data_IF_198799719824
#
_entry.id   IF_198799719824
#
_cell.length_a   1.000
_cell.length_b   1.000
_cell.length_c   1.000
_cell.angle_alpha   90.00
_cell.angle_beta   90.00
_cell.angle_gamma   90.00
#
_symmetry.space_group_name_H-M   'P 1'
#
loop_
_entity.id
_entity.type
_entity.pdbx_description
1 polymer ?
#
# COMPACT_ATOMS: atom_id res chain seq x y z
N UNK A 1 -35.76 -58.41 -9.55
CA UNK A 1 -36.96 -58.98 -9.76
C UNK A 1 -37.59 -57.42 -9.59
N UNK A 2 -38.14 -56.25 -10.25
CA UNK A 2 -39.11 -55.29 -10.06
C UNK A 2 -40.29 -55.47 -10.86
N UNK A 3 -41.69 -55.56 -10.13
CA UNK A 3 -42.68 -54.35 -11.37
C UNK A 3 -42.89 -53.61 -10.73
N UNK A 4 -43.44 -52.33 -10.80
CA UNK A 4 -44.77 -52.04 -11.34
C UNK A 4 -44.58 -51.41 -12.75
N UNK A 5 -45.20 -51.40 -14.18
CA UNK A 5 -46.38 -51.32 -14.28
C UNK A 5 -47.34 -50.11 -14.28
N UNK A 6 -47.65 -49.22 -14.80
CA UNK A 6 -48.20 -49.24 -16.74
C UNK A 6 -48.88 -47.84 -16.64
N UNK A 7 -48.63 -47.10 -18.02
CA UNK A 7 -49.18 -47.40 -19.19
C UNK A 7 -50.43 -47.08 -19.65
N UNK A 8 -51.02 -46.24 -19.97
CA UNK A 8 -50.70 -45.12 -21.71
C UNK A 8 -52.43 -44.71 -21.68
N UNK A 9 -52.54 -43.59 -22.50
CA UNK A 9 -51.31 -42.41 -23.50
C UNK A 9 -52.13 -41.13 -23.40
N UNK A 10 -52.29 -39.99 -23.89
CA UNK A 10 -52.10 -39.87 -25.42
C UNK A 10 -53.74 -39.34 -25.74
N UNK A 11 -54.40 -39.17 -26.98
CA UNK A 11 -53.57 -38.36 -27.79
C UNK A 11 -54.01 -36.85 -27.85
N UNK A 12 -53.14 -35.72 -28.16
CA UNK A 12 -52.50 -35.19 -29.62
C UNK A 12 -53.34 -34.72 -30.26
N UNK A 13 -53.34 -33.91 -31.56
CA UNK A 13 -52.25 -33.48 -32.31
C UNK A 13 -52.76 -31.88 -31.78
N UNK A 14 -51.94 -30.48 -32.78
CA UNK A 14 -51.24 -30.42 -33.97
C UNK A 14 -50.14 -29.21 -33.52
N UNK A 15 -48.92 -28.88 -33.84
CA UNK A 15 -48.68 -28.82 -35.06
C UNK A 15 -48.58 -27.48 -36.28
N UNK A 16 -48.39 -26.29 -36.59
CA UNK A 16 -47.02 -26.77 -37.20
C UNK A 16 -46.27 -24.80 -37.60
N UNK A 17 -44.72 -25.15 -37.85
CA UNK A 17 -44.13 -23.77 -38.68
C UNK A 17 -43.59 -22.63 -38.07
N UNK A 18 -42.83 -21.51 -38.87
CA UNK A 18 -41.24 -21.60 -38.57
C UNK A 18 -40.83 -20.80 -39.58
N UNK A 19 -39.72 -20.34 -39.58
CA UNK A 19 -39.03 -19.40 -40.22
C UNK A 19 -38.90 -17.62 -39.55
N UNK A 20 -37.64 -17.30 -39.14
CA UNK A 20 -36.73 -17.11 -39.44
C UNK A 20 -36.44 -15.90 -40.32
N UNK A 21 -35.58 -15.22 -40.50
CA UNK A 21 -34.72 -13.42 -41.08
C UNK A 21 -35.24 -12.24 -40.23
N UNK A 22 -35.34 -11.34 -40.82
CA UNK A 22 -33.46 -10.86 -40.39
C UNK A 22 -34.09 -9.28 -41.22
N UNK A 23 -33.67 -7.82 -40.67
CA UNK A 23 -33.39 -6.46 -41.13
C UNK A 23 -34.26 -6.13 -41.59
N UNK A 24 -34.75 -4.95 -41.14
CA UNK A 24 -34.69 -3.12 -41.60
C UNK A 24 -34.87 -2.60 -40.76
N UNK A 25 -33.68 -1.65 -40.56
CA UNK A 25 -32.90 -0.44 -41.18
C UNK A 25 -34.24 0.82 -41.29
N UNK A 26 -34.08 1.87 -40.45
CA UNK A 26 -34.53 3.12 -40.93
C UNK A 26 -35.99 3.83 -41.53
N UNK A 27 -36.16 4.23 -40.55
CA UNK A 27 -37.34 5.12 -40.49
C UNK A 27 -38.16 5.44 -39.24
N UNK A 28 -37.20 7.16 -39.05
CA UNK A 28 -36.84 8.22 -39.54
C UNK A 28 -38.59 8.58 -39.86
N UNK A 29 -38.69 9.70 -39.20
CA UNK A 29 -39.82 11.01 -39.22
C UNK A 29 -39.91 11.56 -37.83
N UNK A 30 -39.27 12.17 -37.22
CA UNK A 30 -39.18 13.71 -37.83
C UNK A 30 -40.20 14.15 -38.41
N UNK A 31 -41.38 14.85 -38.24
CA UNK A 31 -41.83 16.12 -38.04
C UNK A 31 -42.18 16.96 -37.13
N UNK A 32 -42.30 18.32 -37.62
CA UNK A 32 -41.54 19.30 -36.55
C UNK A 32 -42.61 19.64 -35.67
N UNK A 33 -42.86 19.50 -34.08
CA UNK A 33 -42.18 20.70 -33.00
C UNK A 33 -43.07 21.70 -32.89
N UNK A 34 -43.90 21.25 -31.13
CA UNK A 34 -44.61 22.33 -30.80
C UNK A 34 -43.25 23.11 -29.03
N UNK A 35 -42.84 24.07 -29.32
CA UNK A 35 -42.53 24.95 -27.54
C UNK A 35 -42.63 23.73 -26.47
N UNK A 36 -41.22 23.69 -26.13
CA UNK A 36 -41.29 24.09 -24.33
C UNK A 36 -41.88 25.19 -23.57
N UNK A 37 -41.82 24.80 -22.22
CA UNK A 37 -41.08 23.75 -21.35
C UNK A 37 -41.70 23.58 -19.70
N UNK A 38 -41.18 22.30 -19.33
CA UNK A 38 -41.27 21.83 -17.68
C UNK A 38 -40.33 21.05 -17.38
N UNK A 39 -39.52 21.29 -16.56
CA UNK A 39 -37.88 20.32 -16.48
C UNK A 39 -38.01 19.32 -15.58
N UNK A 40 -37.72 18.23 -16.34
CA UNK A 40 -36.74 16.96 -15.73
C UNK A 40 -35.50 16.88 -16.72
N UNK A 41 -34.45 16.98 -16.47
CA UNK A 41 -33.30 17.06 -17.21
C UNK A 41 -32.07 16.07 -16.57
N UNK A 42 -33.16 14.72 -17.19
CA UNK A 42 -32.31 13.47 -16.35
C UNK A 42 -31.11 12.87 -17.62
N UNK A 43 -30.30 13.40 -17.09
CA UNK A 43 -28.40 13.51 -17.40
C UNK A 43 -28.41 11.53 -17.27
N UNK A 44 -28.71 11.17 -18.17
CA UNK A 44 -28.52 10.13 -18.44
C UNK A 44 -27.02 10.05 -19.25
N UNK A 45 -25.69 9.59 -18.94
CA UNK A 45 -24.34 10.19 -19.10
C UNK A 45 -24.13 8.58 -18.42
N UNK A 46 -24.31 7.38 -19.78
CA UNK A 46 -23.84 5.97 -19.51
C UNK A 46 -22.09 6.21 -19.75
N UNK A 47 -21.20 5.89 -18.73
CA UNK A 47 -19.63 4.85 -18.69
C UNK A 47 -20.08 4.45 -17.56
N UNK A 48 -19.90 2.52 -17.36
CA UNK A 48 -18.58 1.93 -18.32
C UNK A 48 -17.25 2.68 -17.58
N UNK A 49 -17.06 2.29 -16.28
CA UNK A 49 -16.22 1.64 -16.03
C UNK A 49 -16.12 0.76 -14.77
N UNK A 50 -15.10 -0.19 -14.41
CA UNK A 50 -15.23 -1.07 -13.41
C UNK A 50 -14.87 -0.25 -12.10
N UNK A 51 -15.54 0.87 -11.70
CA UNK A 51 -15.01 1.60 -10.35
C UNK A 51 -15.48 0.76 -9.10
N UNK A 52 -14.04 0.68 -8.45
CA UNK A 52 -13.97 -0.21 -7.49
C UNK A 52 -14.45 0.91 -6.45
N UNK A 53 -15.77 0.75 -5.84
CA UNK A 53 -16.39 1.60 -5.03
C UNK A 53 -15.49 1.56 -3.17
N UNK A 54 -14.34 2.67 -3.64
CA UNK A 54 -13.50 2.82 -2.50
C UNK A 54 -14.56 3.51 -1.43
N UNK A 55 -14.98 3.07 -0.25
CA UNK A 55 -15.97 2.94 0.66
C UNK A 55 -14.93 4.02 1.40
N UNK A 56 -15.10 5.29 1.36
CA UNK A 56 -15.12 6.40 2.28
C UNK A 56 -15.39 5.86 3.72
N UNK A 57 -14.29 5.24 4.89
CA UNK A 57 -14.28 4.43 5.56
C UNK A 57 -15.09 5.98 6.56
N UNK A 58 -16.15 5.96 7.49
CA UNK A 58 -16.79 7.06 8.09
C UNK A 58 -15.97 6.98 9.18
N UNK A 59 -15.78 8.54 10.00
CA UNK A 59 -15.03 8.27 11.53
C UNK A 59 -15.39 7.43 11.84
N UNK A 60 -16.79 7.41 12.11
CA UNK A 60 -18.22 6.41 13.23
C UNK A 60 -17.20 5.10 13.11
N UNK A 61 -17.08 4.45 11.42
CA UNK A 61 -16.38 3.20 11.35
C UNK A 61 -14.86 2.92 12.34
N UNK A 62 -14.18 3.95 12.13
CA UNK A 62 -12.49 4.33 12.95
C UNK A 62 -12.78 4.24 14.50
N UNK A 63 -13.96 4.78 14.90
CA UNK A 63 -14.52 4.52 16.02
C UNK A 63 -14.96 3.03 16.83
N UNK A 64 -16.23 2.42 15.96
CA UNK A 64 -16.20 1.65 16.05
C UNK A 64 -15.42 0.56 16.16
N UNK A 65 -14.39 0.64 15.09
CA UNK A 65 -12.71 -0.29 15.97
C UNK A 65 -12.13 0.13 16.92
N UNK A 66 -11.87 1.21 17.20
CA UNK A 66 -11.00 1.59 18.02
C UNK A 66 -11.99 0.72 19.54
N UNK A 67 -13.32 1.14 19.30
CA UNK A 67 -14.31 0.51 21.08
C UNK A 67 -13.86 -1.20 20.75
N UNK A 68 -13.83 -1.75 19.98
CA UNK A 68 -13.56 -3.46 19.98
C UNK A 68 -12.15 -3.48 20.01
N UNK A 69 -10.83 -2.82 19.68
CA UNK A 69 -10.04 -3.07 20.33
C UNK A 69 -9.32 -2.74 21.98
N UNK A 70 -10.20 -1.39 22.42
CA UNK A 70 -10.37 -1.15 23.80
C UNK A 70 -9.85 -1.52 24.97
N UNK A 71 -10.00 -3.24 24.56
CA UNK A 71 -9.33 -4.18 25.59
C UNK A 71 -8.06 -4.46 26.01
N UNK A 72 -7.50 -4.37 24.59
CA UNK A 72 -6.08 -4.99 24.29
C UNK A 72 -5.72 -3.16 23.66
N UNK A 73 -4.93 -2.38 24.82
CA UNK A 73 -4.61 -1.17 24.28
C UNK A 73 -3.32 -1.26 23.36
N UNK A 74 -2.46 -2.66 23.78
CA UNK A 74 -1.39 -2.81 23.04
C UNK A 74 -1.45 -2.73 21.06
N UNK A 75 -2.62 -3.58 21.57
CA UNK A 75 -3.22 -3.44 19.62
C UNK A 75 -3.67 -2.79 19.41
N UNK A 76 -4.10 -1.89 19.67
CA UNK A 76 -5.07 -0.78 19.56
C UNK A 76 -4.04 0.80 19.28
N UNK A 77 -2.81 0.53 19.73
CA UNK A 77 -1.64 1.38 19.81
C UNK A 77 -1.05 1.14 18.14
N UNK A 78 -1.00 -0.40 18.11
CA UNK A 78 -0.38 -0.92 16.68
C UNK A 78 -1.21 -0.23 15.90
N UNK A 79 -2.64 -0.73 15.53
CA UNK A 79 -3.47 -0.07 14.65
C UNK A 79 -3.57 1.24 14.52
N UNK A 80 -3.88 2.04 15.45
CA UNK A 80 -3.80 3.73 15.57
C UNK A 80 -2.82 4.06 14.83
N UNK A 81 -1.60 3.77 15.30
CA UNK A 81 -0.32 4.05 14.40
C UNK A 81 -0.18 3.55 13.29
N UNK A 82 -0.92 2.39 12.72
CA UNK A 82 -1.10 2.23 10.97
C UNK A 82 -2.09 2.95 10.39
N UNK A 83 -3.61 3.66 11.12
CA UNK A 83 -4.41 4.14 10.55
C UNK A 83 -4.24 5.55 11.11
N UNK A 84 -2.94 6.45 11.37
CA UNK A 84 -2.86 7.91 11.42
C UNK A 84 -3.33 8.29 12.26
N UNK A 85 -4.48 7.68 13.81
CA UNK A 85 -5.25 8.25 14.65
C UNK A 85 -4.26 8.82 16.14
N UNK A 86 -3.46 10.13 15.27
CA UNK A 86 -2.52 10.39 16.03
C UNK A 86 -3.14 10.91 17.56
N UNK A 87 -4.56 11.10 17.65
CA UNK A 87 -5.01 11.58 19.17
C UNK A 87 -5.01 10.26 19.73
N UNK A 88 -6.02 9.14 19.15
CA UNK A 88 -5.81 8.15 19.93
C UNK A 88 -4.16 7.17 20.18
N UNK A 89 -3.11 7.64 19.59
CA UNK A 89 -1.63 7.58 19.76
C UNK A 89 -1.55 8.31 20.95
N UNK A 90 -1.60 9.77 20.87
CA UNK A 90 -1.26 10.13 22.40
C UNK A 90 -2.03 10.47 23.30
N UNK A 91 -3.55 9.68 23.38
CA UNK A 91 -4.40 9.11 24.65
C UNK A 91 -3.44 7.77 25.29
N UNK A 92 -3.30 7.22 24.37
CA UNK A 92 -2.98 5.78 24.98
C UNK A 92 -1.52 6.00 25.40
N UNK A 93 -0.34 6.93 24.71
CA UNK A 93 0.80 7.04 25.21
C UNK A 93 0.74 7.65 26.77
N UNK A 94 0.21 8.78 27.03
CA UNK A 94 -0.11 9.91 28.22
C UNK A 94 -0.75 9.04 29.09
N UNK A 95 -1.60 8.47 28.61
CA UNK A 95 -2.62 7.48 30.06
C UNK A 95 -1.65 5.81 30.15
N UNK A 96 -0.22 5.87 29.72
CA UNK A 96 0.57 4.66 30.11
C UNK A 96 0.18 3.23 29.43
N UNK A 97 -1.26 3.20 28.93
CA UNK A 97 -2.34 1.94 29.10
C UNK A 97 -1.88 1.19 28.29
N UNK A 98 -0.18 1.28 27.40
CA UNK A 98 0.43 0.20 26.96
C UNK A 98 1.80 0.86 26.94
N UNK A 99 2.86 0.01 26.66
CA UNK A 99 4.39 0.26 26.46
C UNK A 99 4.47 0.80 24.94
N UNK A 100 5.20 1.78 24.21
CA UNK A 100 5.33 2.37 23.39
C UNK A 100 6.03 1.17 22.19
N UNK A 101 7.01 0.36 22.71
CA UNK A 101 7.54 -0.91 22.27
C UNK A 101 6.83 -1.93 22.30
N UNK A 102 5.73 -1.80 22.52
CA UNK A 102 4.76 -3.11 21.79
C UNK A 102 4.96 -3.68 20.90
N UNK A 103 4.74 -4.96 20.56
CA UNK A 103 5.23 -5.97 19.36
C UNK A 103 3.60 -6.64 19.17
N UNK A 104 3.76 -7.01 17.86
CA UNK A 104 2.97 -8.20 17.02
C UNK A 104 3.37 -9.29 17.19
N UNK A 105 2.59 -10.08 16.50
CA UNK A 105 2.80 -11.60 16.44
C UNK A 105 4.43 -11.37 15.68
N UNK A 106 4.77 -10.65 14.51
CA UNK A 106 5.72 -10.59 13.24
C UNK A 106 7.28 -9.44 13.95
N UNK A 107 6.63 -9.31 15.41
CA UNK A 107 7.47 -8.32 16.33
C UNK A 107 7.26 -6.80 15.65
N UNK A 108 6.42 -6.71 15.04
CA UNK A 108 6.81 -5.43 14.59
C UNK A 108 5.93 -4.00 15.62
N UNK A 109 6.58 -3.08 15.88
CA UNK A 109 6.14 -2.32 16.94
C UNK A 109 5.41 -0.94 16.17
N UNK A 110 4.75 -0.25 16.52
CA UNK A 110 3.77 0.82 16.42
C UNK A 110 4.67 1.59 15.44
N UNK A 111 6.07 1.82 15.43
CA UNK A 111 7.02 2.55 15.07
C UNK A 111 7.04 2.15 13.45
N UNK A 112 7.13 0.95 13.27
CA UNK A 112 7.49 0.15 11.81
C UNK A 112 5.81 0.45 10.93
N UNK A 113 4.96 0.30 12.26
CA UNK A 113 3.32 0.59 11.43
C UNK A 113 2.87 2.12 10.75
N UNK A 114 3.86 2.88 11.81
CA UNK A 114 3.81 4.14 11.29
C UNK A 114 5.07 4.41 9.94
N UNK A 115 5.91 3.76 10.15
CA UNK A 115 6.93 4.11 9.25
C UNK A 115 6.44 3.45 7.88
N UNK A 116 5.91 2.15 7.73
CA UNK A 116 5.58 1.64 6.75
C UNK A 116 4.30 2.84 5.92
N UNK A 117 3.22 3.42 6.55
CA UNK A 117 1.99 4.43 6.07
C UNK A 117 2.64 5.94 5.77
N UNK A 118 4.22 6.35 6.09
CA UNK A 118 4.70 7.32 6.21
C UNK A 118 4.32 8.49 7.10
N UNK A 119 3.37 8.22 8.04
CA UNK A 119 2.27 9.01 9.26
C UNK A 119 3.39 9.51 9.90
N UNK A 120 4.06 10.58 9.74
CA UNK A 120 5.12 11.16 10.22
C UNK A 120 5.15 11.63 11.37
N UNK A 121 3.38 12.91 12.15
CA UNK A 121 3.70 13.25 13.40
C UNK A 121 3.21 11.89 14.43
N UNK A 122 2.19 10.97 13.58
CA UNK A 122 2.77 9.58 14.64
C UNK A 122 3.93 9.19 15.00
N UNK A 123 4.87 8.83 14.18
CA UNK A 123 6.32 8.20 14.04
C UNK A 123 7.02 9.55 15.12
N UNK A 124 6.52 11.03 15.04
CA UNK A 124 7.47 12.03 16.18
C UNK A 124 6.64 11.81 17.64
N UNK A 125 5.50 11.84 17.84
CA UNK A 125 4.57 10.85 18.79
C UNK A 125 5.51 9.78 19.69
N UNK A 126 5.17 8.90 18.73
CA UNK A 126 6.38 7.51 19.31
C UNK A 126 7.61 7.75 19.65
N UNK A 127 8.23 8.97 19.22
CA UNK A 127 10.11 8.55 19.18
C UNK A 127 10.19 9.92 20.43
N UNK A 128 9.17 10.55 20.36
CA UNK A 128 9.37 11.43 21.65
C UNK A 128 8.75 10.55 23.12
N UNK A 129 7.89 9.57 23.19
CA UNK A 129 7.50 8.68 24.24
C UNK A 129 8.66 7.68 24.31
N UNK A 130 10.25 7.29 23.56
CA UNK A 130 10.53 6.97 23.74
C UNK A 130 10.62 5.43 23.25
N UNK A 131 9.91 5.22 21.53
CA UNK A 131 10.23 4.31 20.55
C UNK A 131 11.78 4.00 20.24
N UNK A 132 12.22 2.69 20.44
CA UNK A 132 13.15 2.14 19.94
C UNK A 132 13.30 2.24 18.02
N UNK A 133 14.37 2.80 17.55
CA UNK A 133 14.40 3.24 16.38
C UNK A 133 14.99 2.32 15.67
N UNK A 134 15.97 1.54 16.47
CA UNK A 134 16.62 0.23 16.16
C UNK A 134 15.73 -1.26 16.60
N UNK A 135 14.49 -1.26 16.75
CA UNK A 135 13.60 -2.44 17.50
C UNK A 135 13.56 -3.05 15.89
N UNK A 136 13.81 -4.78 15.68
CA UNK A 136 13.79 -5.42 14.72
C UNK A 136 12.29 -6.45 14.89
N UNK A 137 11.61 -6.57 13.65
CA UNK A 137 10.77 -7.04 13.46
C UNK A 137 11.37 -9.50 13.20
N UNK A 138 10.71 -10.28 13.18
CA UNK A 138 10.61 -11.57 13.03
C UNK A 138 11.42 -11.58 11.58
N UNK A 139 11.80 -10.57 10.49
CA UNK A 139 12.61 -10.48 9.54
C UNK A 139 13.90 -10.16 9.54
N UNK A 140 14.31 -8.71 10.82
CA UNK A 140 15.34 -8.32 11.13
C UNK A 140 15.32 -6.87 10.44
N UNK A 141 14.16 -6.37 9.74
CA UNK A 141 13.66 -5.43 9.76
C UNK A 141 13.54 -4.24 10.48
N UNK A 142 14.16 -2.57 10.09
CA UNK A 142 13.53 -2.05 11.05
C UNK A 142 12.81 -0.98 10.61
N UNK A 143 12.09 0.04 11.62
CA UNK A 143 11.33 0.98 11.27
C UNK A 143 11.72 1.81 9.95
N UNK A 144 13.45 1.87 9.78
CA UNK A 144 13.97 2.45 8.18
C UNK A 144 13.53 1.74 7.21
N UNK A 145 13.80 0.38 7.19
CA UNK A 145 13.80 -0.58 6.19
C UNK A 145 12.17 -0.04 5.82
N UNK A 146 11.23 -0.59 6.61
CA UNK A 146 9.73 -0.13 6.51
C UNK A 146 9.35 1.58 5.44
N UNK A 147 10.17 2.28 6.00
CA UNK A 147 10.28 3.63 5.42
C UNK A 147 10.99 3.62 3.70
N UNK A 148 11.73 3.08 3.92
CA UNK A 148 13.02 3.15 2.37
C UNK A 148 11.90 1.88 1.14
N UNK A 149 11.45 1.37 1.65
CA UNK A 149 10.63 0.27 0.85
C UNK A 149 9.55 0.78 0.21
N UNK A 150 8.88 1.93 1.09
CA UNK A 150 7.65 2.52 0.36
C UNK A 150 7.78 3.65 -0.05
N UNK A 151 8.85 4.39 0.05
CA UNK A 151 9.32 6.01 -0.77
C UNK A 151 9.11 7.06 0.51
N UNK A 152 9.12 6.54 1.87
CA UNK A 152 8.44 7.49 3.25
C UNK A 152 9.52 8.48 3.60
N UNK A 153 10.04 9.10 2.52
CA UNK A 153 10.93 9.96 2.28
C UNK A 153 11.50 10.88 3.43
N UNK A 154 10.22 11.36 3.74
CA UNK A 154 10.31 12.12 5.29
C UNK A 154 10.50 11.20 6.34
N UNK A 155 9.78 10.31 6.58
CA UNK A 155 10.15 9.35 7.49
C UNK A 155 11.37 8.74 7.47
N UNK A 156 12.10 8.56 6.67
CA UNK A 156 13.44 8.27 6.80
C UNK A 156 14.32 9.09 6.80
N UNK A 157 14.33 10.55 6.67
CA UNK A 157 15.07 11.79 7.01
C UNK A 157 14.66 11.71 8.45
N UNK A 158 13.69 12.01 9.17
CA UNK A 158 13.58 11.82 10.62
C UNK A 158 14.08 10.15 11.29
N UNK A 159 13.82 9.49 11.21
CA UNK A 159 14.59 8.14 11.48
C UNK A 159 16.39 8.77 11.65
N UNK A 160 16.57 9.24 10.22
CA UNK A 160 17.62 9.64 10.48
C UNK A 160 18.58 10.24 11.21
N UNK A 161 17.77 11.57 11.39
CA UNK A 161 17.78 12.37 12.44
C UNK A 161 18.34 11.99 14.01
N UNK A 162 17.25 10.71 14.39
CA UNK A 162 17.40 9.57 15.43
C UNK A 162 18.17 8.81 15.65
N UNK A 163 19.73 8.78 15.14
CA UNK A 163 20.31 8.12 14.87
C UNK A 163 20.20 6.61 14.28
N UNK A 164 18.47 5.92 13.36
CA UNK A 164 18.99 5.03 13.03
C UNK A 164 19.80 5.05 11.49
N UNK A 165 20.03 3.27 11.96
CA UNK A 165 20.95 2.98 11.26
C UNK A 165 21.14 2.59 9.56
N UNK A 166 21.34 3.29 8.95
CA UNK A 166 21.39 3.73 7.93
C UNK A 166 21.59 2.80 6.65
N UNK A 167 22.55 1.50 7.07
CA UNK A 167 23.69 0.25 6.65
C UNK A 167 22.61 -1.05 7.90
N UNK A 168 21.94 -0.48 8.43
CA UNK A 168 21.31 -2.21 9.07
C UNK A 168 20.91 -3.06 7.87
N UNK A 169 21.17 -4.40 8.75
CA UNK A 169 21.02 -5.33 7.92
C UNK A 169 19.87 -6.51 8.07
N UNK A 170 18.93 -6.46 7.46
CA UNK A 170 17.57 -7.60 7.60
C UNK A 170 18.28 -9.20 7.69
N UNK A 171 17.95 -9.99 7.94
CA UNK A 171 18.33 -11.57 7.77
C UNK A 171 18.56 -11.60 6.35
N UNK A 172 18.26 -11.50 5.20
CA UNK A 172 18.27 -11.36 3.92
C UNK A 172 19.62 -11.05 3.77
N UNK A 173 20.47 -9.93 4.90
CA UNK A 173 21.61 -9.25 4.85
C UNK A 173 20.79 -7.97 3.31
N UNK A 174 20.05 -7.57 3.28
CA UNK A 174 19.50 -6.10 2.53
C UNK A 174 19.46 -5.34 3.65
N UNK A 175 20.11 -4.15 2.51
CA UNK A 175 19.89 -2.86 3.47
C UNK A 175 18.75 -2.04 3.05
N UNK A 176 18.17 -1.23 3.31
CA UNK A 176 16.91 -0.31 3.43
C UNK A 176 17.83 0.20 2.72
N UNK A 177 18.97 0.74 1.48
CA UNK A 177 19.52 0.90 0.27
C UNK A 177 19.09 -0.25 -0.90
N UNK A 178 19.16 -1.84 -0.61
CA UNK A 178 18.86 -2.70 -1.51
C UNK A 178 17.11 -2.81 -1.55
N UNK A 179 16.54 -1.99 -0.37
CA UNK A 179 14.99 -2.67 -0.40
C UNK A 179 14.43 -1.38 -1.41
N UNK A 180 14.77 0.26 -1.06
CA UNK A 180 14.90 1.00 -2.13
C UNK A 180 15.47 0.96 -3.51
N UNK A 181 16.19 0.50 -3.97
CA UNK A 181 16.73 0.21 -5.54
C UNK A 181 16.01 -1.13 -5.92
N UNK A 182 15.48 -2.03 -5.44
CA UNK A 182 14.25 -3.24 -5.71
C UNK A 182 12.82 -2.24 -5.84
N UNK A 183 12.61 -0.96 -5.74
CA UNK A 183 11.38 -0.47 -5.70
C UNK A 183 10.97 0.40 -6.99
N UNK A 184 9.91 0.75 -7.61
CA UNK A 184 9.83 1.32 -8.61
C UNK A 184 9.23 3.10 -8.11
N UNK A 185 9.10 3.26 -6.94
CA UNK A 185 8.44 4.54 -7.01
C UNK A 185 9.27 4.87 -5.54
N UNK A 186 10.57 4.13 -4.88
CA UNK A 186 11.32 4.71 -4.13
C UNK A 186 12.58 5.52 -4.32
N UNK A 187 11.91 6.57 -5.17
CA UNK A 187 12.80 8.02 -5.77
C UNK A 187 13.56 8.63 -4.77
N UNK A 188 12.71 9.16 -3.83
CA UNK A 188 13.13 10.10 -2.92
C UNK A 188 13.34 9.91 -1.83
N UNK A 189 13.36 8.25 -1.05
CA UNK A 189 14.38 7.83 0.00
C UNK A 189 15.53 6.70 -0.71
N UNK A 190 15.58 6.38 -2.16
CA UNK A 190 16.75 6.51 -2.79
C UNK A 190 17.51 7.28 -3.10
N UNK A 191 18.11 8.64 -3.55
CA UNK A 191 18.20 9.82 -3.51
C UNK A 191 19.30 10.08 -1.98
N UNK A 192 17.68 10.10 -1.13
CA UNK A 192 17.71 10.61 0.25
C UNK A 192 19.11 9.57 1.34
N UNK A 193 18.92 8.12 0.57
CA UNK A 193 20.29 7.21 0.97
C UNK A 193 21.21 7.52 0.46
N UNK A 194 21.63 7.77 -0.87
CA UNK A 194 22.30 7.93 -1.71
C UNK A 194 23.34 9.46 -1.38
N UNK A 195 22.42 9.90 -0.67
CA UNK A 195 23.94 11.73 -0.43
C UNK A 195 23.92 11.75 1.09
N UNK A 196 23.65 10.24 1.58
CA UNK A 196 24.12 10.26 2.91
C UNK A 196 25.62 9.99 2.86
N UNK A 197 26.49 10.21 3.55
CA UNK A 197 27.92 10.61 3.28
C UNK A 197 28.53 9.29 4.59
N UNK A 198 27.37 8.83 4.85
CA UNK A 198 27.72 7.21 5.64
C UNK A 198 27.30 5.67 5.29
N UNK A 199 26.06 6.16 4.06
CA UNK A 199 25.94 4.72 3.36
C UNK A 199 26.97 3.87 2.68
N UNK A 200 26.88 2.76 2.90
CA UNK A 200 27.86 1.45 2.26
C UNK A 200 27.41 1.07 1.32
N UNK A 201 27.24 1.10 -0.40
CA UNK A 201 26.91 0.77 -1.30
C UNK A 201 27.08 -0.24 -1.85
N UNK A 202 28.16 -0.96 -1.66
CA UNK A 202 29.54 -2.16 -1.98
C UNK A 202 28.69 -3.42 -0.78
N UNK A 203 28.06 -3.21 0.11
CA UNK A 203 27.44 -4.01 0.79
C UNK A 203 26.57 -5.06 -0.02
N UNK A 204 26.74 -6.49 0.16
CA UNK A 204 26.10 -7.37 -0.22
C UNK A 204 25.04 -8.15 0.09
N UNK A 205 23.94 -8.32 -0.34
CA UNK A 205 22.71 -9.11 0.08
C UNK A 205 22.91 -10.77 0.47
N UNK A 206 22.64 -11.86 1.02
CA UNK A 206 22.29 -13.17 0.89
C UNK A 206 22.42 -13.45 -0.33
N UNK A 207 22.55 -13.05 -1.46
CA UNK A 207 22.59 -13.07 -2.91
C UNK A 207 23.63 -12.85 -3.51
N UNK A 208 24.78 -12.31 -2.67
CA UNK A 208 25.99 -11.99 -3.39
C UNK A 208 25.48 -10.28 -4.33
N UNK A 209 24.32 -10.01 -4.86
CA UNK A 209 23.66 -8.59 -5.11
C UNK A 209 23.84 -7.45 -4.02
N UNK A 210 24.79 -6.88 -4.93
CA UNK A 210 24.92 -5.10 -3.82
C UNK A 210 23.46 -4.61 -4.72
N UNK A 211 22.73 -3.18 -3.98
CA UNK A 211 22.02 -2.45 -4.32
C UNK A 211 22.08 -1.69 -5.73
N UNK A 212 23.18 -2.04 -6.44
CA UNK A 212 23.33 -1.18 -7.43
C UNK A 212 23.50 -2.66 -8.61
N UNK A 213 23.62 -3.52 -8.42
CA UNK A 213 23.41 -4.87 -8.90
C UNK A 213 21.74 -5.27 -9.26
N UNK A 214 21.08 -4.81 -7.81
CA UNK A 214 19.37 -5.18 -7.93
C UNK A 214 18.86 -3.68 -9.09
N UNK A 215 19.71 -2.49 -8.80
CA UNK A 215 19.22 -1.03 -9.49
C UNK A 215 19.22 -1.85 -11.16
N UNK A 216 20.38 -2.04 -10.99
CA UNK A 216 20.98 -2.55 -12.82
C UNK A 216 19.63 -4.02 -13.22
N UNK A 217 19.63 -4.75 -12.25
CA UNK A 217 18.80 -5.93 -13.11
C UNK A 217 17.09 -5.79 -13.03
N UNK A 218 16.44 -4.82 -12.03
CA UNK A 218 15.43 -4.17 -12.99
C UNK A 218 14.91 -3.31 -13.34
N UNK A 219 16.47 -2.59 -13.89
CA UNK A 219 16.11 -1.16 -14.91
C UNK A 219 16.40 0.11 -13.90
N UNK A 220 15.77 -0.17 -12.97
CA UNK A 220 15.34 1.18 -12.41
C UNK A 220 16.12 1.83 -11.70
N UNK A 221 16.20 3.40 -11.34
CA UNK A 221 17.52 4.22 -11.09
C UNK A 221 18.64 3.75 -10.90
N UNK A 222 19.09 3.02 -12.14
CA UNK A 222 20.57 2.27 -11.49
C UNK A 222 21.85 3.55 -12.26
N UNK A 223 21.32 4.71 -13.28
CA UNK A 223 21.72 5.91 -13.12
C UNK A 223 22.11 7.10 -11.79
N UNK A 224 21.50 6.32 -10.96
CA UNK A 224 21.42 7.44 -9.82
C UNK A 224 22.95 6.73 -8.89
N UNK A 225 23.27 6.09 -9.01
CA UNK A 225 24.25 4.80 -8.69
C UNK A 225 25.41 5.18 -9.64
N UNK A 226 25.51 5.08 -10.76
CA UNK A 226 26.66 5.85 -11.77
C UNK A 226 26.45 7.36 -11.62
N UNK A 227 25.53 8.41 -11.16
CA UNK A 227 26.04 9.85 -11.06
C UNK A 227 26.78 9.80 -9.39
N UNK A 228 26.71 8.96 -8.55
CA UNK A 228 27.42 8.67 -7.42
C UNK A 228 28.25 8.48 -7.58
N UNK A 229 28.99 7.35 -8.48
CA UNK A 229 30.08 6.90 -8.57
C UNK A 229 31.15 7.75 -9.35
N UNK A 230 30.55 8.46 -10.55
CA UNK A 230 30.49 9.61 -11.06
C UNK A 230 31.56 10.81 -10.22
N UNK A 231 30.91 10.98 -9.58
CA UNK A 231 30.81 12.16 -8.38
C UNK A 231 32.11 11.48 -7.38
N UNK A 232 32.07 10.43 -6.96
CA UNK A 232 33.42 9.98 -6.03
C UNK A 232 34.36 9.79 -6.86
N UNK A 233 34.72 9.35 -8.19
CA UNK A 233 36.24 9.50 -9.11
C UNK A 233 36.54 10.73 -9.59
N UNK A 234 35.80 11.84 -9.26
CA UNK A 234 36.37 13.02 -9.87
C UNK A 234 37.17 13.69 -8.86
N UNK A 235 38.07 12.50 -8.04
CA UNK A 235 39.32 12.64 -6.66
C UNK A 235 40.53 13.39 -8.16
N UNK A 236 41.23 14.09 -7.99
CA UNK A 236 42.20 14.64 -8.69
C UNK A 236 43.61 13.86 -8.81
N UNK A 237 43.62 13.08 -9.84
CA UNK A 237 44.56 12.02 -10.23
C UNK A 237 46.33 13.50 -9.60
N UNK A 238 47.15 13.03 -9.10
CA UNK A 238 48.32 13.52 -8.26
C UNK A 238 49.18 13.39 -9.32
#
# INVERSE_FOLDING_TARGET
>A
MEKEKVNDEKPDPENSLDFSEHFNQLELLETHGHLIPTGTQSLWIGNSDDDEEQDEKTEEWYQLQEKKMEKDPSKLLLWAAEKNRLTTVQRLLSERATHVNTRDEDKYTPLHRAAYNGHLDVVRELIAHGADVHAVTVDGWTPLHSACKWNNARVASFLLQHDADINAQTKGLLTPLHLAAGNRDSKDTLELLLMNRYIKPGLKNSLEETAFDIARRTGIYHYLFEIVEGCTNCSPQS
#
